data_IF_722465458945
#
_entry.id   IF_722465458945
#
_cell.length_a   1.000
_cell.length_b   1.000
_cell.length_c   1.000
_cell.angle_alpha   90.00
_cell.angle_beta   90.00
_cell.angle_gamma   90.00
#
_symmetry.space_group_name_H-M   'P 1'
#
loop_
_entity.id
_entity.type
_entity.pdbx_description
1 polymer ?
#
# COMPACT_ATOMS: atom_id res chain seq x y z
N UNK A 1 -6.68 6.66 2.41
CA UNK A 1 -5.08 5.74 1.94
C UNK A 1 -5.21 5.12 3.24
N UNK A 2 -3.84 4.13 2.73
CA UNK A 2 -3.63 3.04 3.53
C UNK A 2 -2.07 2.95 3.79
N UNK A 3 -1.39 2.23 4.90
CA UNK A 3 -0.14 1.98 4.80
C UNK A 3 0.46 0.71 4.65
N UNK A 4 1.50 0.57 3.43
CA UNK A 4 2.18 -0.56 3.70
C UNK A 4 3.72 -0.56 3.71
N UNK A 5 4.85 -1.84 4.03
CA UNK A 5 5.48 -1.76 4.21
C UNK A 5 6.93 -2.43 3.13
N UNK A 6 7.75 -1.76 3.01
CA UNK A 6 8.43 -2.10 2.02
C UNK A 6 9.57 -2.78 2.41
N UNK A 7 10.51 -3.20 2.00
CA UNK A 7 12.18 -3.71 2.52
C UNK A 7 12.88 -3.36 1.19
N UNK A 8 13.85 -2.79 1.94
CA UNK A 8 15.01 -2.52 1.08
C UNK A 8 15.60 -3.64 0.94
N UNK A 9 16.79 -4.17 0.13
CA UNK A 9 17.73 -4.52 -0.18
C UNK A 9 18.75 -4.04 0.46
N UNK A 10 19.54 -4.51 1.84
CA UNK A 10 20.10 -4.10 2.24
C UNK A 10 21.93 -5.35 2.09
N UNK A 11 22.37 -5.36 0.96
CA UNK A 11 23.17 -6.25 1.10
C UNK A 11 24.65 -5.65 1.83
N UNK A 12 24.64 -6.24 3.14
CA UNK A 12 25.54 -5.90 3.99
C UNK A 12 26.49 -7.14 3.93
N UNK A 13 27.89 -6.47 2.74
CA UNK A 13 28.91 -7.78 2.56
C UNK A 13 29.65 -7.91 4.79
N UNK A 14 29.26 -8.96 5.12
CA UNK A 14 29.77 -9.04 6.32
C UNK A 14 31.06 -9.09 6.56
N UNK A 15 32.04 -8.02 5.92
CA UNK A 15 33.22 -8.03 6.41
C UNK A 15 33.72 -7.20 8.10
N UNK A 16 34.38 -7.94 9.00
CA UNK A 16 34.10 -8.48 10.37
C UNK A 16 35.56 -7.02 10.40
N UNK A 17 35.07 -6.11 10.04
CA UNK A 17 36.21 -5.28 10.14
C UNK A 17 35.53 -3.58 10.92
N UNK A 18 35.48 -3.15 12.18
CA UNK A 18 34.47 -2.11 12.69
C UNK A 18 33.82 -1.51 11.32
N UNK A 19 32.74 -1.60 11.26
CA UNK A 19 31.62 -0.60 10.39
C UNK A 19 31.70 0.54 11.98
N UNK A 20 33.04 1.95 11.73
CA UNK A 20 32.50 2.80 11.99
C UNK A 20 31.31 2.89 11.12
N UNK A 21 29.84 3.05 12.03
CA UNK A 21 28.95 4.06 11.56
C UNK A 21 29.22 5.12 10.62
N UNK A 22 29.28 5.11 9.48
CA UNK A 22 29.78 6.12 8.51
C UNK A 22 28.78 7.07 8.79
N UNK A 23 28.91 7.89 9.52
CA UNK A 23 28.31 9.00 10.18
C UNK A 23 28.09 9.97 9.02
N UNK A 24 26.76 9.88 8.99
CA UNK A 24 26.04 10.80 7.86
C UNK A 24 26.95 12.52 8.38
N UNK A 25 27.35 13.00 6.93
CA UNK A 25 28.14 14.38 7.48
C UNK A 25 27.79 14.92 8.12
N UNK A 26 28.27 15.64 9.56
CA UNK A 26 27.52 15.92 10.61
C UNK A 26 26.50 17.27 10.24
N UNK A 27 26.58 17.45 8.97
CA UNK A 27 25.48 18.73 8.41
C UNK A 27 24.42 17.85 7.63
N UNK A 28 24.12 16.20 7.66
CA UNK A 28 22.99 15.77 6.83
C UNK A 28 22.03 15.94 8.27
N UNK A 29 20.53 16.51 7.57
CA UNK A 29 19.68 16.65 8.32
C UNK A 29 19.38 14.83 8.63
N UNK A 30 18.60 14.92 10.05
CA UNK A 30 18.28 12.95 10.92
C UNK A 30 17.08 13.49 10.53
N UNK A 31 15.85 14.32 10.44
CA UNK A 31 14.31 13.94 10.54
C UNK A 31 13.71 15.23 10.05
N UNK A 32 12.88 14.05 9.61
CA UNK A 32 11.89 15.38 8.58
C UNK A 32 10.50 15.57 9.52
N UNK A 33 10.13 16.26 9.75
CA UNK A 33 8.58 16.63 10.79
C UNK A 33 9.72 16.03 11.91
N UNK A 34 8.13 15.06 12.15
CA UNK A 34 8.61 13.97 13.26
C UNK A 34 9.68 12.64 12.82
N UNK A 35 9.58 12.66 11.73
CA UNK A 35 9.83 11.20 11.35
C UNK A 35 11.52 11.51 11.20
N UNK A 36 12.10 10.06 12.26
CA UNK A 36 13.81 10.12 11.99
C UNK A 36 14.13 9.20 10.60
N UNK A 37 15.26 9.63 10.06
CA UNK A 37 15.74 9.65 8.53
C UNK A 37 16.92 9.16 9.36
N UNK A 38 17.48 7.62 9.22
CA UNK A 38 18.31 6.95 9.68
C UNK A 38 19.05 6.13 8.36
N UNK A 39 20.29 6.68 8.61
CA UNK A 39 21.17 5.98 7.41
C UNK A 39 21.17 4.57 7.11
N UNK A 40 20.58 3.82 6.09
CA UNK A 40 21.41 4.53 5.10
C UNK A 40 20.60 5.38 3.98
N UNK A 41 19.46 5.86 4.42
CA UNK A 41 18.43 6.90 4.15
C UNK A 41 19.00 7.95 4.36
N UNK A 42 18.97 9.35 3.80
CA UNK A 42 19.48 10.50 4.31
C UNK A 42 18.92 11.70 3.22
N UNK A 43 18.76 12.81 4.03
CA UNK A 43 17.93 14.37 3.21
C UNK A 43 19.26 15.45 2.90
N UNK A 44 18.96 15.36 1.91
CA UNK A 44 20.16 16.19 0.77
C UNK A 44 21.25 15.52 0.23
N UNK A 45 22.19 16.09 -0.09
CA UNK A 45 23.14 15.87 -1.07
C UNK A 45 23.87 14.84 -0.56
N UNK A 46 24.35 14.08 -1.08
CA UNK A 46 25.48 12.94 0.04
C UNK A 46 25.19 12.47 1.05
N UNK A 47 23.86 12.32 1.75
CA UNK A 47 23.25 12.23 2.93
C UNK A 47 22.88 11.01 3.08
N UNK A 48 22.45 10.12 1.40
CA UNK A 48 21.88 8.88 1.76
C UNK A 48 23.06 7.84 1.16
N UNK A 49 22.91 6.78 1.95
CA UNK A 49 23.91 5.55 0.78
C UNK A 49 24.30 5.93 -0.82
N UNK A 50 23.13 6.26 -1.77
CA UNK A 50 22.73 6.23 -3.01
C UNK A 50 21.80 7.35 -3.53
N UNK A 51 21.26 7.47 -4.40
CA UNK A 51 20.15 8.50 -4.64
C UNK A 51 18.42 8.02 -4.32
N UNK A 52 18.41 6.23 -4.55
CA UNK A 52 17.32 5.92 -4.51
C UNK A 52 16.79 5.80 -2.75
N UNK A 53 17.92 6.23 -1.79
CA UNK A 53 18.23 5.82 -0.67
C UNK A 53 17.79 7.54 -0.15
N UNK A 54 16.82 8.70 -1.14
CA UNK A 54 17.28 9.92 -0.73
C UNK A 54 15.68 10.13 -0.47
N UNK A 55 15.71 10.94 1.00
CA UNK A 55 14.15 11.18 1.34
C UNK A 55 14.17 12.29 0.86
N UNK A 56 12.92 12.66 -0.17
CA UNK A 56 12.28 14.63 0.20
C UNK A 56 11.76 14.51 1.14
N UNK A 57 11.97 15.67 1.91
CA UNK A 57 11.46 16.48 3.01
C UNK A 57 10.80 17.86 2.40
N UNK A 58 9.31 17.41 2.44
CA UNK A 58 8.63 18.38 1.43
C UNK A 58 7.86 19.49 2.41
N UNK A 59 6.88 20.52 2.93
CA UNK A 59 6.05 21.08 3.70
C UNK A 59 4.40 20.67 2.94
N UNK A 60 3.77 20.06 3.09
CA UNK A 60 2.35 19.70 2.51
C UNK A 60 1.51 21.24 3.05
N UNK A 61 0.39 21.04 2.43
CA UNK A 61 -0.21 22.28 2.41
C UNK A 61 -1.02 22.41 3.91
N UNK A 62 -0.93 21.45 4.97
CA UNK A 62 -1.58 21.90 6.13
C UNK A 62 -0.59 22.50 7.02
N UNK A 63 1.05 23.12 6.15
CA UNK A 63 2.32 23.18 7.14
C UNK A 63 2.68 22.26 7.47
N UNK A 64 2.89 21.05 7.39
CA UNK A 64 3.39 20.06 8.02
C UNK A 64 4.88 19.57 7.11
N UNK A 65 5.67 19.15 7.93
CA UNK A 65 7.12 18.77 6.98
C UNK A 65 7.03 16.92 7.08
N UNK A 66 6.76 16.41 5.80
CA UNK A 66 6.67 14.90 5.48
C UNK A 66 7.72 14.49 4.43
N UNK A 67 8.24 13.27 4.97
CA UNK A 67 9.30 12.45 4.04
C UNK A 67 8.60 11.55 3.12
N UNK A 68 9.42 11.78 1.67
CA UNK A 68 8.89 11.31 0.60
C UNK A 68 10.27 10.35 0.38
N UNK A 69 9.70 9.27 -0.02
CA UNK A 69 10.62 8.42 -0.92
C UNK A 69 10.17 8.05 -1.90
N UNK A 70 10.56 8.50 -3.38
CA UNK A 70 10.20 8.67 -4.80
C UNK A 70 8.40 9.66 -4.15
N UNK A 71 7.02 9.15 -4.73
CA UNK A 71 5.75 9.93 -4.31
C UNK A 71 5.34 9.96 -3.01
N UNK A 72 5.81 8.75 -2.65
CA UNK A 72 5.00 8.03 -1.13
C UNK A 72 5.24 8.85 0.20
N UNK A 73 4.63 8.93 0.61
CA UNK A 73 4.75 9.55 1.86
C UNK A 73 5.41 8.30 2.81
N UNK A 74 6.35 8.45 3.58
CA UNK A 74 7.10 7.67 4.59
C UNK A 74 6.30 7.89 6.22
N UNK A 75 6.00 6.68 6.71
CA UNK A 75 5.14 7.02 7.80
C UNK A 75 5.81 6.69 8.86
N UNK A 76 6.91 5.19 8.59
CA UNK A 76 8.29 5.30 9.31
C UNK A 76 9.22 4.49 8.45
N UNK A 77 10.52 4.52 9.28
CA UNK A 77 11.52 3.98 8.49
C UNK A 77 12.40 3.00 10.10
N UNK A 78 12.60 1.71 9.41
CA UNK A 78 13.39 0.94 10.35
C UNK A 78 14.76 0.59 9.71
N UNK A 79 15.84 0.75 10.00
CA UNK A 79 16.91 0.20 9.55
C UNK A 79 17.26 -0.60 9.74
N UNK A 80 17.20 -1.22 10.86
CA UNK A 80 17.94 -2.42 11.58
C UNK A 80 16.72 -3.39 11.18
N UNK A 81 15.50 -3.21 10.80
CA UNK A 81 14.90 -4.55 9.98
C UNK A 81 14.36 -4.13 8.37
N UNK A 82 15.63 -3.54 8.00
CA UNK A 82 15.39 -2.97 6.69
C UNK A 82 14.11 -2.27 5.76
N UNK A 83 13.28 -2.08 6.42
CA UNK A 83 11.51 -1.68 6.70
C UNK A 83 11.14 -0.17 6.20
N UNK A 84 10.57 0.25 5.73
CA UNK A 84 10.27 1.54 5.58
C UNK A 84 8.53 1.19 5.00
N UNK A 85 7.71 1.97 6.08
CA UNK A 85 6.19 1.83 6.22
C UNK A 85 5.78 3.34 5.49
N UNK A 86 4.94 3.10 4.76
CA UNK A 86 4.70 4.03 3.34
C UNK A 86 3.42 4.35 3.46
N UNK A 87 2.49 5.51 3.09
CA UNK A 87 0.94 5.63 2.88
C UNK A 87 1.15 5.41 1.51
N UNK A 88 -0.11 5.19 1.12
CA UNK A 88 -0.56 5.06 -0.42
C UNK A 88 -1.90 5.23 -0.54
N UNK A 89 -2.12 5.58 -2.12
CA UNK A 89 -4.01 6.02 -2.34
C UNK A 89 -4.62 4.60 -2.33
N UNK A 90 -5.21 4.49 -2.30
CA UNK A 90 -6.64 3.19 -2.31
C UNK A 90 -7.10 3.51 -3.82
N UNK A 91 -7.02 1.82 -4.75
CA UNK A 91 -7.68 2.11 -5.87
C UNK A 91 -9.09 1.92 -5.57
N UNK A 92 -9.98 2.22 -6.23
CA UNK A 92 -11.16 1.98 -6.08
C UNK A 92 -12.01 2.21 -7.81
N UNK A 93 -13.30 1.04 -7.08
CA UNK A 93 -13.91 1.03 -8.55
C UNK A 93 -16.06 1.27 -7.99
N UNK A 94 -16.53 2.18 -8.56
CA UNK A 94 -17.52 3.20 -7.90
C UNK A 94 -18.24 3.31 -8.91
N UNK A 95 -19.60 3.52 -8.49
CA UNK A 95 -20.78 3.46 -9.25
C UNK A 95 -20.86 4.72 -9.38
N UNK A 96 -21.15 5.28 -10.42
CA UNK A 96 -21.06 6.55 -10.89
C UNK A 96 -22.84 6.71 -10.98
N UNK A 97 -23.66 7.69 -10.62
CA UNK A 97 -24.96 7.55 -10.60
C UNK A 97 -25.39 8.79 -11.62
N UNK A 98 -24.54 9.41 -12.38
CA UNK A 98 -24.53 10.38 -13.19
C UNK A 98 -24.26 9.93 -14.87
N UNK A 99 -23.47 9.25 -14.66
CA UNK A 99 -23.29 7.78 -15.95
C UNK A 99 -23.42 6.75 -16.27
N UNK A 100 -24.56 6.57 -15.16
CA UNK A 100 -24.70 5.01 -14.90
C UNK A 100 -24.00 4.02 -15.20
N UNK A 101 -22.51 4.27 -14.93
CA UNK A 101 -21.42 3.33 -15.01
C UNK A 101 -20.03 3.49 -13.75
N UNK A 102 -19.44 2.36 -13.70
CA UNK A 102 -18.32 1.90 -13.22
C UNK A 102 -17.35 2.71 -13.43
N UNK A 103 -16.46 4.20 -12.61
CA UNK A 103 -15.71 4.44 -12.71
C UNK A 103 -14.43 3.78 -11.80
N UNK A 104 -13.49 3.43 -12.79
CA UNK A 104 -12.25 2.58 -12.14
C UNK A 104 -11.45 3.74 -11.92
N UNK A 105 -10.86 4.32 -11.03
CA UNK A 105 -9.70 4.83 -10.39
C UNK A 105 -8.47 3.79 -10.47
N UNK A 106 -7.95 3.19 -11.60
CA UNK A 106 -6.77 2.38 -11.53
C UNK A 106 -5.34 2.82 -10.94
N UNK A 107 -4.50 2.15 -10.35
CA UNK A 107 -3.33 2.59 -9.81
C UNK A 107 -2.30 1.26 -9.96
N UNK A 108 -1.37 1.83 -10.79
CA UNK A 108 -0.04 0.88 -10.99
C UNK A 108 0.59 1.21 -9.60
N UNK A 109 1.14 0.46 -8.82
CA UNK A 109 2.09 0.49 -8.02
C UNK A 109 3.80 -0.33 -8.55
N UNK A 110 4.67 0.62 -8.81
CA UNK A 110 6.24 0.44 -9.30
C UNK A 110 6.73 1.07 -8.13
N UNK A 111 7.86 -0.31 -7.34
CA UNK A 111 8.99 0.08 -6.54
C UNK A 111 10.06 0.29 -7.31
N UNK A 112 11.09 1.57 -7.07
CA UNK A 112 12.52 1.17 -7.58
C UNK A 112 13.21 0.31 -6.97
N UNK A 113 14.05 -0.27 -7.54
CA UNK A 113 15.33 -1.16 -6.82
C UNK A 113 15.55 0.02 -5.32
N UNK A 114 16.14 -0.35 -4.28
CA UNK A 114 15.99 -1.83 -3.90
C UNK A 114 14.78 -1.93 -3.03
N UNK A 115 14.06 -1.59 -3.53
CA UNK A 115 12.25 -1.85 -2.41
C UNK A 115 11.77 -3.28 -3.30
N UNK A 116 11.14 -3.81 -2.39
CA UNK A 116 9.86 -4.41 -2.29
C UNK A 116 8.64 -4.53 -1.87
N UNK A 117 7.60 -4.79 -1.59
CA UNK A 117 7.11 -5.19 -0.89
C UNK A 117 7.50 -6.40 -0.02
N UNK A 118 6.71 -6.37 1.39
CA UNK A 118 6.66 -7.22 2.44
C UNK A 118 5.82 -8.34 2.30
N UNK A 119 6.21 -9.47 1.65
CA UNK A 119 5.13 -10.55 1.72
C UNK A 119 4.73 -11.17 2.70
N UNK A 120 5.58 -10.92 4.38
CA UNK A 120 5.13 -11.72 5.22
C UNK A 120 3.89 -10.44 6.01
N UNK A 121 3.97 -9.09 6.11
CA UNK A 121 3.71 -7.82 7.09
C UNK A 121 2.45 -7.67 5.90
N UNK A 122 2.68 -7.49 4.68
CA UNK A 122 1.42 -6.94 3.66
C UNK A 122 0.63 -8.08 2.97
N UNK A 123 -0.63 -8.30 2.73
CA UNK A 123 -1.92 -8.97 2.23
C UNK A 123 -2.36 -8.07 1.35
N UNK A 124 -2.83 -8.37 -0.25
CA UNK A 124 -3.86 -7.96 -0.61
C UNK A 124 -4.75 -8.18 -0.79
N UNK A 125 -5.76 -7.09 -0.23
CA UNK A 125 -7.07 -7.06 0.71
C UNK A 125 -8.25 -6.57 -0.55
N UNK A 126 -9.10 -6.88 -0.73
CA UNK A 126 -10.09 -6.34 -1.53
C UNK A 126 -11.43 -6.22 -0.57
N UNK A 127 -12.67 -5.25 -0.51
CA UNK A 127 -13.55 -4.38 0.25
C UNK A 127 -14.35 -4.14 -0.73
N UNK A 128 -16.06 -4.53 -0.66
CA UNK A 128 -17.11 -4.08 -1.43
C UNK A 128 -17.84 -5.62 -1.65
N UNK A 129 -18.69 -5.18 -2.37
CA UNK A 129 -19.56 -6.88 -2.45
C UNK A 129 -19.92 -6.63 -4.11
N UNK A 130 -20.32 -8.00 -4.98
CA UNK A 130 -20.38 -8.29 -5.73
C UNK A 130 -19.31 -7.74 -7.24
N UNK A 131 -18.14 -8.02 -6.24
CA UNK A 131 -17.11 -7.26 -6.94
C UNK A 131 -15.57 -8.46 -6.95
N UNK A 132 -15.30 -8.63 -8.07
CA UNK A 132 -13.72 -9.15 -7.75
C UNK A 132 -12.81 -8.26 -7.96
N UNK A 133 -11.46 -7.53 -7.01
CA UNK A 133 -10.52 -7.08 -7.27
C UNK A 133 -9.29 -8.04 -7.23
N UNK A 134 -8.25 -7.94 -7.91
CA UNK A 134 -7.03 -8.66 -8.00
C UNK A 134 -5.76 -8.03 -8.73
N UNK A 135 -4.98 -8.31 -8.17
CA UNK A 135 -3.20 -7.59 -8.36
C UNK A 135 -2.42 -8.17 -9.35
N UNK A 136 -2.32 -8.18 -10.82
CA UNK A 136 -0.84 -8.82 -11.40
C UNK A 136 0.08 -8.13 -12.05
N UNK A 137 1.26 -8.83 -12.51
CA UNK A 137 2.68 -8.31 -12.58
C UNK A 137 2.71 -9.07 -13.69
N UNK A 138 3.25 -8.09 -14.93
CA UNK A 138 3.27 -9.21 -16.04
C UNK A 138 4.64 -9.51 -16.18
N UNK A 139 5.84 -9.32 -15.33
CA UNK A 139 7.06 -9.60 -15.16
C UNK A 139 7.41 -11.45 -14.44
N UNK A 140 5.93 -11.84 -13.88
CA UNK A 140 6.23 -13.43 -13.29
C UNK A 140 4.93 -13.82 -13.47
N UNK A 141 4.06 -13.48 -14.62
CA UNK A 141 2.59 -13.57 -14.59
C UNK A 141 1.83 -14.73 -13.23
N UNK A 142 2.42 -13.41 -12.13
CA UNK A 142 1.46 -13.60 -10.91
C UNK A 142 0.43 -12.96 -10.51
N UNK A 143 -0.68 -13.20 -9.90
CA UNK A 143 -1.80 -12.81 -9.85
C UNK A 143 -2.31 -13.32 -8.19
N UNK A 144 -2.28 -12.37 -7.45
CA UNK A 144 -3.37 -12.35 -6.44
C UNK A 144 -4.81 -12.13 -6.44
N UNK A 145 -5.82 -12.82 -6.36
CA UNK A 145 -7.12 -12.07 -6.46
C UNK A 145 -8.23 -12.35 -5.27
N UNK A 146 -9.16 -11.90 -5.17
CA UNK A 146 -10.15 -11.63 -4.55
C UNK A 146 -11.47 -11.93 -4.71
N UNK A 147 -12.71 -12.51 -4.63
CA UNK A 147 -14.13 -12.38 -5.07
C UNK A 147 -14.93 -12.32 -3.98
N UNK A 148 -15.43 -11.04 -3.69
CA UNK A 148 -16.19 -10.51 -2.84
C UNK A 148 -17.53 -10.58 -3.15
N UNK A 149 -18.44 -10.85 -1.68
CA UNK A 149 -20.02 -11.36 -2.78
C UNK A 149 -20.49 -10.90 -1.24
N UNK A 150 -21.92 -10.30 -1.32
CA UNK A 150 -22.58 -10.44 -0.31
C UNK A 150 -24.31 -9.42 -0.60
N UNK A 151 -25.23 -10.11 -0.10
CA UNK A 151 -26.49 -9.65 -0.83
C UNK A 151 -26.88 -8.91 0.00
N UNK A 152 -26.87 -8.73 1.60
CA UNK A 152 -27.15 -7.21 2.41
C UNK A 152 -26.04 -6.70 3.53
N UNK A 153 -26.51 -5.21 3.76
CA UNK A 153 -25.60 -4.85 4.93
C UNK A 153 -25.63 -5.62 5.97
N UNK A 154 -26.71 -6.61 6.30
CA UNK A 154 -26.87 -7.30 7.45
C UNK A 154 -26.04 -8.68 7.74
N UNK A 155 -25.48 -9.18 6.41
CA UNK A 155 -24.51 -9.63 6.57
C UNK A 155 -22.99 -9.69 6.90
N UNK A 156 -22.68 -8.40 7.01
CA UNK A 156 -21.45 -7.69 7.11
C UNK A 156 -21.01 -7.67 8.19
N UNK A 157 -20.32 -8.22 8.87
CA UNK A 157 -19.43 -8.93 10.22
C UNK A 157 -18.21 -7.95 10.26
N UNK A 158 -18.06 -7.03 10.93
CA UNK A 158 -17.18 -6.10 11.31
C UNK A 158 -15.46 -7.45 11.82
N UNK A 159 -14.60 -7.02 11.51
CA UNK A 159 -13.04 -7.79 11.53
C UNK A 159 -13.50 -9.00 11.04
N UNK A 160 -14.08 -9.30 10.30
CA UNK A 160 -14.35 -10.26 9.34
C UNK A 160 -13.21 -10.23 7.96
N UNK A 161 -12.95 -11.02 7.31
CA UNK A 161 -12.55 -11.19 6.02
C UNK A 161 -12.36 -12.18 5.35
N UNK A 162 -13.39 -12.91 5.16
CA UNK A 162 -13.30 -14.25 4.88
C UNK A 162 -14.08 -14.21 3.51
N UNK A 163 -14.36 -13.30 2.42
CA UNK A 163 -15.32 -13.07 1.30
C UNK A 163 -16.75 -12.58 1.13
N UNK A 164 -17.27 -12.50 2.54
CA UNK A 164 -18.47 -11.49 2.69
C UNK A 164 -17.70 -9.97 2.92
N UNK A 165 -18.27 -8.79 2.18
CA UNK A 165 -17.51 -7.15 2.14
C UNK A 165 -15.94 -7.40 2.07
N UNK A 166 -15.42 -8.41 2.80
CA UNK A 166 -13.72 -8.29 2.57
C UNK A 166 -13.59 -9.66 2.30
N UNK A 167 -12.02 -9.49 1.41
CA UNK A 167 -11.89 -10.50 1.43
C UNK A 167 -9.68 -10.28 1.60
N UNK A 168 -9.24 -11.48 1.57
CA UNK A 168 -7.82 -11.57 2.08
C UNK A 168 -6.78 -12.35 1.23
N UNK A 169 -5.56 -12.19 0.71
CA UNK A 169 -4.96 -13.17 -0.22
C UNK A 169 -3.72 -12.47 0.15
N UNK A 170 -2.52 -13.71 0.40
CA UNK A 170 -0.85 -13.46 0.10
C UNK A 170 -0.71 -12.83 -1.07
N UNK A 171 0.37 -11.84 -0.59
CA UNK A 171 1.07 -11.75 -1.68
C UNK A 171 2.67 -12.78 -1.93
N UNK A 172 3.15 -12.63 -3.25
CA UNK A 172 4.11 -13.34 -3.96
C UNK A 172 5.37 -12.92 -3.58
N UNK A 173 6.29 -13.71 -2.99
CA UNK A 173 7.82 -13.66 -2.78
C UNK A 173 8.64 -12.46 -4.01
N UNK A 174 9.56 -11.61 -3.19
CA UNK A 174 9.94 -10.39 -4.24
C UNK A 174 8.87 -9.65 -5.22
N UNK A 175 7.72 -9.62 -4.50
CA UNK A 175 6.87 -8.83 -5.73
C UNK A 175 7.33 -6.87 -5.68
N UNK A 176 7.38 -6.10 -6.96
CA UNK A 176 8.32 -5.22 -6.67
C UNK A 176 7.39 -3.71 -7.70
N UNK A 177 6.47 -4.56 -8.45
CA UNK A 177 5.10 -3.73 -9.02
C UNK A 177 3.99 -4.73 -9.08
N UNK A 178 3.17 -4.04 -9.19
CA UNK A 178 1.58 -4.90 -9.35
C UNK A 178 0.91 -3.55 -9.98
N UNK A 179 -0.10 -4.46 -10.89
CA UNK A 179 -1.30 -3.34 -11.47
C UNK A 179 -2.74 -4.00 -10.85
N UNK A 180 -3.98 -3.22 -10.13
CA UNK A 180 -4.85 -3.67 -9.47
C UNK A 180 -6.31 -3.54 -10.84
N UNK A 181 -7.26 -4.51 -10.87
CA UNK A 181 -8.03 -4.72 -11.94
C UNK A 181 -9.55 -5.06 -11.14
N UNK A 182 -10.51 -4.41 -11.18
CA UNK A 182 -11.82 -4.89 -10.56
C UNK A 182 -12.55 -5.41 -11.83
N UNK A 183 -13.42 -6.66 -11.60
CA UNK A 183 -14.81 -7.29 -12.25
C UNK A 183 -15.83 -7.33 -11.40
N UNK A 184 -17.29 -6.79 -12.19
CA UNK A 184 -18.45 -7.65 -11.32
C UNK A 184 -18.20 -8.95 -11.57
N UNK A 185 -19.02 -9.64 -10.50
CA UNK A 185 -18.61 -11.16 -10.02
C UNK A 185 -20.29 -11.52 -10.91
N UNK A 186 -21.37 -10.52 -11.21
CA UNK A 186 -22.46 -11.23 -12.01
C UNK A 186 -23.32 -11.78 -11.15
N UNK A 187 -23.41 -11.73 -9.74
CA UNK A 187 -24.02 -13.23 -9.43
C UNK A 187 -25.63 -12.32 -8.66
N UNK A 188 -25.35 -10.60 -8.59
CA UNK A 188 -26.05 -9.61 -8.09
C UNK A 188 -26.71 -9.22 -8.84
N UNK A 189 -27.97 -8.52 -9.49
CA UNK A 189 -28.28 -6.96 -10.22
C UNK A 189 -27.41 -6.41 -9.95
N UNK A 190 -26.75 -5.89 -10.50
CA UNK A 190 -25.93 -4.48 -10.41
C UNK A 190 -26.84 -3.63 -10.16
N UNK A 191 -28.00 -3.36 -10.54
CA UNK A 191 -28.57 -2.29 -10.62
C UNK A 191 -29.39 -2.03 -8.98
N UNK A 192 -29.09 -3.13 -8.22
CA UNK A 192 -29.75 -3.13 -6.73
C UNK A 192 -28.48 -2.83 -5.91
N UNK A 193 -27.43 -3.51 -6.25
CA UNK A 193 -26.55 -3.69 -5.19
C UNK A 193 -25.78 -2.52 -4.96
N UNK A 194 -25.77 -1.45 -6.04
CA UNK A 194 -24.58 -0.10 -5.94
C UNK A 194 -25.86 0.91 -4.97
N UNK A 195 -27.05 0.80 -4.44
CA UNK A 195 -27.37 1.29 -3.40
C UNK A 195 -26.86 1.52 -1.56
N UNK A 196 -26.13 0.16 -1.96
CA UNK A 196 -25.81 0.08 -0.37
C UNK A 196 -24.21 -0.36 -0.69
N UNK A 197 -23.68 -0.65 -1.82
CA UNK A 197 -22.37 -0.61 -2.19
C UNK A 197 -21.91 -0.06 -3.18
N UNK A 198 -21.82 1.48 -2.96
CA UNK A 198 -21.37 2.31 -4.26
C UNK A 198 -19.74 1.83 -4.56
N UNK A 199 -19.06 1.47 -3.97
CA UNK A 199 -17.93 1.49 -4.21
C UNK A 199 -17.25 0.07 -3.70
N UNK A 200 -16.14 -0.38 -4.68
CA UNK A 200 -15.36 -1.56 -4.06
C UNK A 200 -13.55 -1.11 -3.79
N UNK A 201 -12.98 -1.74 -3.23
CA UNK A 201 -11.84 -1.49 -3.41
C UNK A 201 -10.92 -2.50 -3.04
N UNK A 202 -9.42 -2.52 -3.56
CA UNK A 202 -8.65 -3.32 -3.91
C UNK A 202 -7.18 -2.95 -3.48
N UNK A 203 -6.54 -3.27 -2.63
CA UNK A 203 -5.11 -2.96 -2.48
C UNK A 203 -4.32 -3.98 -1.41
N UNK A 204 -3.24 -3.48 -1.74
CA UNK A 204 -2.03 -4.33 -0.77
C UNK A 204 -1.90 -3.48 0.64
N UNK A 205 -2.22 -3.65 1.61
CA UNK A 205 -1.61 -3.52 2.91
C UNK A 205 -1.08 -4.09 4.00
N UNK A 206 -0.45 -3.59 5.22
CA UNK A 206 -0.26 -4.69 6.24
C UNK A 206 -1.45 -4.65 6.78
N UNK A 207 -1.04 -5.73 7.21
CA UNK A 207 -2.08 -6.58 7.14
C UNK A 207 -2.63 -6.52 9.09
N UNK A 208 -1.50 -6.34 9.76
CA UNK A 208 -2.21 -6.09 11.47
C UNK A 208 -2.38 -5.07 11.44
N UNK A 209 -2.46 -3.79 10.66
CA UNK A 209 -3.21 -2.69 10.81
C UNK A 209 -4.81 -2.22 10.13
N UNK A 210 -5.16 -3.73 9.62
CA UNK A 210 -6.14 -3.83 8.38
C UNK A 210 -7.55 -4.15 9.78
N UNK A 211 -8.63 -3.61 9.81
CA UNK A 211 -9.62 -4.41 10.40
C UNK A 211 -10.75 -4.10 9.61
N UNK A 212 -11.66 -4.92 8.95
CA UNK A 212 -12.62 -4.61 8.52
C UNK A 212 -13.78 -3.89 9.46
N UNK A 213 -14.14 -2.63 8.43
CA UNK A 213 -15.47 -2.40 9.23
C UNK A 213 -16.90 -2.17 8.10
N UNK A 214 -17.89 -2.56 8.02
CA UNK A 214 -18.71 -2.30 7.48
C UNK A 214 -19.46 -0.89 6.53
N UNK A 215 -18.82 -0.26 7.31
CA UNK A 215 -19.24 1.61 7.34
C UNK A 215 -18.29 1.59 5.78
N UNK A 216 -16.75 1.09 5.39
CA UNK A 216 -16.56 0.91 4.42
C UNK A 216 -16.94 0.60 3.12
N UNK A 217 -18.36 -0.41 3.38
CA UNK A 217 -19.15 -0.68 2.20
C UNK A 217 -20.27 0.11 2.46
N UNK A 218 -20.78 0.46 3.18
CA UNK A 218 -22.07 0.99 3.20
C UNK A 218 -22.25 2.27 3.31
N UNK A 219 -21.34 3.28 3.49
CA UNK A 219 -20.86 4.57 3.70
C UNK A 219 -19.69 5.06 2.85
N UNK A 220 -20.32 5.97 1.56
CA UNK A 220 -19.21 6.84 0.97
C UNK A 220 -19.86 8.13 0.82
#
# INVERSE_FOLDING_TARGET
>A
MASMILLGAVIILLNLTSMSLAQPNHRCRTHCGDIEIPYPFGIGIGCAIEQRFEVNCSRTVDGIERPFIHEQEVLNISASRGQSRVLMTIPSYCYNSSTEKMDLLPWDFYLAWPYRFSDVQNKFISIGCNSMGYIYTGKSRYVAGCVIVCWSPDELANGSCVGIGCCQNTITKALTSYHVVFYDVGYLNSTTSWHFNPCAYSMVVEAENFVFNSEYITTT
#
